data_IF_605976824709
#
_entry.id   IF_605976824709
#
_cell.length_a   1.000
_cell.length_b   1.000
_cell.length_c   1.000
_cell.angle_alpha   90.00
_cell.angle_beta   90.00
_cell.angle_gamma   90.00
#
_symmetry.space_group_name_H-M   'P 1'
#
loop_
_entity.id
_entity.type
_entity.pdbx_description
1 polymer ?
#
# COMPACT_ATOMS: atom_id res chain seq x y z
N UNK A 1 -11.07 39.84 -52.42
CA UNK A 1 -10.75 39.31 -50.72
C UNK A 1 -9.85 39.51 -49.97
N UNK A 2 -8.88 38.59 -50.53
CA UNK A 2 -7.35 38.54 -50.39
C UNK A 2 -6.60 39.80 -50.01
N UNK A 3 -6.47 41.19 -51.48
CA UNK A 3 -6.01 42.03 -51.59
C UNK A 3 -6.72 43.13 -50.26
N UNK A 4 -7.92 43.14 -49.81
CA UNK A 4 -8.07 43.94 -48.83
C UNK A 4 -7.67 43.42 -47.74
N UNK A 5 -7.90 41.98 -47.15
CA UNK A 5 -7.20 41.99 -46.24
C UNK A 5 -5.73 42.24 -46.02
N UNK A 6 -4.76 41.95 -47.00
CA UNK A 6 -3.70 42.33 -47.13
C UNK A 6 -3.19 44.11 -47.08
N UNK A 7 -4.12 44.79 -46.97
CA UNK A 7 -4.15 46.38 -46.73
C UNK A 7 -4.26 46.71 -45.30
N UNK A 8 -5.47 45.48 -44.61
CA UNK A 8 -5.65 45.91 -43.29
C UNK A 8 -4.85 45.20 -42.91
N UNK A 9 -3.86 44.45 -42.79
CA UNK A 9 -3.10 44.20 -42.14
C UNK A 9 -1.84 44.81 -41.95
N UNK A 10 -1.45 45.70 -43.21
CA UNK A 10 -0.42 47.09 -43.13
C UNK A 10 -0.68 48.11 -41.93
N UNK A 11 -2.09 48.21 -41.58
CA UNK A 11 -2.70 49.12 -41.04
C UNK A 11 -2.30 49.22 -39.31
N UNK A 12 -1.79 51.10 -38.82
CA UNK A 12 -1.61 50.84 -37.28
C UNK A 12 -2.51 51.03 -37.00
N UNK A 13 -3.35 49.95 -36.22
CA UNK A 13 -4.38 49.98 -35.52
C UNK A 13 -4.57 50.80 -33.95
N UNK A 14 -3.69 51.71 -33.68
CA UNK A 14 -3.68 52.84 -32.83
C UNK A 14 -3.77 54.17 -32.95
N UNK A 15 -2.91 54.13 -34.05
CA UNK A 15 -3.19 55.78 -34.92
C UNK A 15 -4.23 55.85 -35.22
N UNK A 16 -5.01 55.20 -36.14
CA UNK A 16 -6.24 55.16 -36.58
C UNK A 16 -7.32 54.43 -35.63
N UNK A 17 -7.36 54.54 -34.56
CA UNK A 17 -7.90 54.36 -33.87
C UNK A 17 -8.58 55.64 -32.78
N UNK A 18 -7.19 56.53 -32.91
CA UNK A 18 -7.21 57.51 -32.26
C UNK A 18 -8.22 59.03 -33.24
N UNK A 19 -7.59 58.32 -34.46
CA UNK A 19 -8.74 59.40 -35.23
C UNK A 19 -9.65 59.25 -35.74
N UNK A 20 -10.59 58.03 -35.81
CA UNK A 20 -11.65 57.72 -35.70
C UNK A 20 -12.51 58.10 -34.29
N UNK A 21 -11.43 58.20 -33.32
CA UNK A 21 -12.18 58.37 -32.20
C UNK A 21 -13.21 57.17 -31.53
N UNK A 22 -12.67 56.01 -31.82
CA UNK A 22 -13.09 54.46 -31.32
C UNK A 22 -12.36 53.71 -30.63
N UNK A 23 -12.50 53.16 -29.52
CA UNK A 23 -11.99 52.10 -29.14
C UNK A 23 -11.07 50.74 -29.69
N UNK A 24 -9.95 51.06 -29.56
CA UNK A 24 -8.74 49.94 -30.11
C UNK A 24 -9.21 48.34 -30.00
N UNK A 25 -9.71 47.78 -28.95
CA UNK A 25 -10.56 46.93 -29.18
C UNK A 25 -11.61 46.42 -30.16
N UNK A 26 -12.34 47.42 -30.46
CA UNK A 26 -13.52 47.55 -31.39
C UNK A 26 -13.14 47.69 -32.54
N UNK A 27 -11.78 48.42 -32.97
CA UNK A 27 -11.34 48.33 -34.27
C UNK A 27 -10.67 47.45 -34.73
N UNK A 28 -10.16 46.49 -33.68
CA UNK A 28 -9.43 45.28 -34.32
C UNK A 28 -11.09 44.13 -34.08
N UNK A 29 -11.66 44.61 -33.61
CA UNK A 29 -12.70 43.76 -33.90
C UNK A 29 -13.43 43.77 -35.09
N UNK A 30 -13.97 45.02 -35.58
CA UNK A 30 -14.01 45.30 -36.67
C UNK A 30 -13.47 45.22 -38.14
N UNK A 31 -12.34 45.07 -37.96
CA UNK A 31 -10.76 44.97 -38.90
C UNK A 31 -10.93 43.29 -39.27
N UNK A 32 -10.87 42.70 -38.24
CA UNK A 32 -11.27 41.12 -38.38
C UNK A 32 -12.56 40.76 -39.08
N UNK A 33 -13.79 41.30 -38.75
CA UNK A 33 -14.96 41.02 -39.76
C UNK A 33 -14.69 41.21 -41.19
N UNK A 34 -14.28 42.55 -41.47
CA UNK A 34 -14.11 43.43 -42.57
C UNK A 34 -13.06 41.97 -43.02
N UNK A 35 -11.50 41.19 -42.48
CA UNK A 35 -10.92 40.84 -43.55
C UNK A 35 -11.83 39.31 -43.62
N UNK A 36 -12.82 38.73 -42.91
CA UNK A 36 -13.68 37.72 -43.39
C UNK A 36 -14.88 38.10 -43.16
N UNK A 37 -15.48 38.29 -44.02
CA UNK A 37 -17.10 39.28 -44.09
C UNK A 37 -17.84 37.27 -43.97
N UNK A 38 -18.69 36.97 -43.15
CA UNK A 38 -19.37 35.74 -42.99
C UNK A 38 -18.50 34.98 -42.70
N UNK A 39 -17.93 35.10 -41.75
CA UNK A 39 -17.12 33.78 -40.54
C UNK A 39 -18.43 33.98 -39.97
N UNK A 40 -18.92 32.17 -39.60
CA UNK A 40 -19.38 32.00 -38.85
C UNK A 40 -18.90 31.61 -36.95
N UNK A 41 -19.43 32.63 -35.99
CA UNK A 41 -18.60 32.42 -34.75
C UNK A 41 -18.81 31.17 -34.24
N UNK A 42 -18.72 30.38 -34.88
CA UNK A 42 -19.20 28.61 -34.32
C UNK A 42 -17.90 28.08 -35.06
N UNK A 43 -16.94 28.80 -35.62
CA UNK A 43 -15.74 28.24 -36.32
C UNK A 43 -14.24 27.78 -34.91
N UNK A 44 -14.83 29.07 -34.74
CA UNK A 44 -13.75 29.62 -33.84
C UNK A 44 -13.88 28.36 -32.19
N UNK A 45 -15.04 27.92 -32.43
CA UNK A 45 -15.08 27.49 -31.05
C UNK A 45 -14.69 25.89 -31.23
N UNK A 46 -13.53 25.38 -30.05
CA UNK A 46 -12.99 24.18 -30.67
C UNK A 46 -14.00 23.21 -30.62
N UNK A 47 -13.94 22.03 -31.60
CA UNK A 47 -15.18 21.13 -31.63
C UNK A 47 -15.12 20.16 -30.34
N UNK A 48 -16.51 20.27 -29.91
CA UNK A 48 -17.19 18.91 -29.12
C UNK A 48 -16.09 17.45 -28.91
N UNK A 49 -15.36 17.57 -27.91
CA UNK A 49 -14.40 16.17 -27.88
C UNK A 49 -15.99 15.04 -27.97
N UNK A 50 -15.95 14.46 -29.08
CA UNK A 50 -16.83 13.26 -28.80
C UNK A 50 -15.72 12.63 -27.94
N UNK A 51 -16.14 11.85 -27.03
CA UNK A 51 -15.21 11.09 -26.24
C UNK A 51 -15.10 9.58 -26.95
N UNK A 52 -13.90 9.56 -28.04
CA UNK A 52 -13.86 8.85 -27.87
C UNK A 52 -14.12 7.25 -28.24
N UNK A 53 -15.07 6.55 -29.46
CA UNK A 53 -14.97 5.44 -29.48
C UNK A 53 -14.46 4.28 -28.02
N UNK A 54 -15.62 3.39 -27.57
CA UNK A 54 -15.21 3.01 -26.52
C UNK A 54 -14.31 1.39 -27.10
N UNK A 55 -13.13 1.34 -26.56
CA UNK A 55 -11.90 0.80 -26.87
C UNK A 55 -11.94 -0.57 -27.29
N UNK A 56 -12.16 -1.67 -27.86
CA UNK A 56 -12.36 -2.67 -27.97
C UNK A 56 -11.09 -3.78 -27.55
N UNK A 57 -11.23 -4.21 -26.66
CA UNK A 57 -10.42 -5.55 -26.16
C UNK A 57 -8.99 -6.11 -27.77
N UNK A 58 -9.71 -6.45 -28.52
CA UNK A 58 -9.65 -7.05 -29.58
C UNK A 58 -8.29 -5.44 -30.57
N UNK A 59 -8.42 -4.20 -30.30
CA UNK A 59 -7.87 -3.22 -30.67
C UNK A 59 -6.70 -2.75 -30.01
N UNK A 60 -6.12 -3.78 -28.50
CA UNK A 60 -5.08 -3.57 -27.76
C UNK A 60 -3.91 -4.59 -28.36
N UNK A 61 -2.57 -3.74 -28.11
CA UNK A 61 -1.75 -4.51 -28.46
C UNK A 61 -1.04 -3.89 -26.95
N UNK A 62 -0.21 -5.15 -26.45
CA UNK A 62 0.88 -4.76 -25.51
C UNK A 62 1.66 -3.79 -26.44
N UNK A 63 2.37 -2.54 -25.18
CA UNK A 63 3.00 -1.54 -25.32
C UNK A 63 2.48 -0.25 -25.71
N UNK A 64 1.24 -0.58 -25.87
CA UNK A 64 0.79 0.85 -26.66
C UNK A 64 0.20 1.45 -25.34
N UNK A 65 0.80 2.84 -25.43
CA UNK A 65 0.11 4.04 -24.25
C UNK A 65 -1.43 4.91 -24.43
N UNK A 66 -1.87 4.05 -23.44
CA UNK A 66 -3.36 4.87 -23.09
C UNK A 66 -3.29 5.83 -21.55
N UNK A 67 -4.62 7.05 -21.78
CA UNK A 67 -4.45 7.67 -20.87
C UNK A 67 -5.92 6.76 -19.82
N UNK A 68 -5.89 6.59 -18.62
CA UNK A 68 -6.93 5.83 -17.97
C UNK A 68 -7.06 6.97 -16.46
N UNK A 69 -8.63 6.97 -16.35
CA UNK A 69 -9.03 7.49 -15.03
C UNK A 69 -8.57 6.03 -13.82
N UNK A 70 -8.31 6.31 -12.57
CA UNK A 70 -8.22 5.38 -11.74
C UNK A 70 -9.57 5.16 -10.99
N UNK A 71 -10.15 4.07 -10.85
CA UNK A 71 -11.78 3.61 -10.42
C UNK A 71 -11.61 3.56 -8.94
N UNK A 72 -10.63 2.67 -8.72
CA UNK A 72 -10.18 1.90 -7.23
C UNK A 72 -8.75 1.60 -7.05
N UNK A 73 -8.73 1.76 -5.59
CA UNK A 73 -6.92 1.78 -5.00
C UNK A 73 -7.52 -0.05 -4.14
N UNK A 74 -6.15 -0.54 -4.25
CA UNK A 74 -6.41 -1.76 -3.30
C UNK A 74 -5.02 -2.30 -3.00
N UNK A 75 -4.77 -2.46 -2.03
CA UNK A 75 -3.06 -3.06 -1.00
C UNK A 75 -2.72 -3.55 -2.43
N UNK A 76 -3.15 -4.62 -2.71
CA UNK A 76 -2.07 -4.45 -4.13
C UNK A 76 -1.69 -4.03 -5.73
N UNK A 77 -2.64 -2.70 -6.03
CA UNK A 77 -2.49 -2.21 -6.90
C UNK A 77 -3.85 -1.29 -6.98
N UNK A 78 -3.93 -1.01 -8.25
CA UNK A 78 -4.90 -0.01 -8.42
C UNK A 78 -5.70 -0.59 -9.90
N UNK A 79 -7.06 -0.53 -9.67
CA UNK A 79 -7.95 -0.46 -11.61
C UNK A 79 -8.24 1.15 -12.05
N UNK A 80 -7.36 0.99 -13.45
CA UNK A 80 -7.79 2.12 -13.92
C UNK A 80 -8.86 1.75 -14.97
N UNK A 81 -9.66 2.08 -15.58
CA UNK A 81 -10.46 2.90 -16.89
C UNK A 81 -9.70 3.26 -17.95
N UNK A 82 -9.50 2.93 -18.96
CA UNK A 82 -9.19 3.19 -19.99
C UNK A 82 -10.01 3.41 -21.53
N UNK A 83 -11.11 3.06 -21.25
CA UNK A 83 -11.93 3.24 -21.79
C UNK A 83 -12.28 2.07 -22.46
N UNK A 84 -12.09 0.92 -22.21
CA UNK A 84 -12.89 -0.47 -22.08
C UNK A 84 -13.82 -0.87 -21.60
N UNK A 85 -14.57 -1.88 -21.92
CA UNK A 85 -15.55 -2.37 -20.94
C UNK A 85 -15.14 -2.81 -19.36
N UNK A 86 -14.04 -3.71 -19.56
CA UNK A 86 -13.29 -4.00 -18.76
C UNK A 86 -12.53 -3.11 -17.88
N UNK A 87 -11.85 -3.38 -16.66
CA UNK A 87 -11.13 -2.40 -15.73
C UNK A 87 -9.58 -3.07 -15.97
N UNK A 88 -8.37 -2.09 -16.38
CA UNK A 88 -7.05 -2.42 -15.83
C UNK A 88 -6.80 -2.74 -14.65
N UNK A 89 -6.06 -3.88 -14.73
CA UNK A 89 -4.92 -3.87 -12.91
C UNK A 89 -3.58 -3.39 -13.08
N UNK A 90 -3.06 -2.29 -12.57
CA UNK A 90 -1.70 -1.97 -12.23
C UNK A 90 -1.70 -2.44 -10.68
N UNK A 91 -0.43 -3.17 -10.95
CA UNK A 91 0.19 -3.93 -9.57
C UNK A 91 1.02 -2.49 -8.68
N UNK A 92 1.22 -2.68 -7.67
CA UNK A 92 1.75 -1.87 -6.93
C UNK A 92 3.47 -1.63 -7.39
N UNK A 93 4.09 -2.45 -7.42
CA UNK A 93 5.32 -2.16 -8.29
C UNK A 93 5.51 -1.51 -9.41
N UNK A 94 4.32 -1.63 -10.31
CA UNK A 94 4.26 -0.93 -11.49
C UNK A 94 3.43 0.10 -11.41
N UNK A 95 3.31 0.80 -10.40
CA UNK A 95 2.94 2.29 -10.44
C UNK A 95 3.65 3.41 -10.28
N UNK A 96 5.08 3.03 -10.03
CA UNK A 96 6.09 3.94 -9.67
C UNK A 96 7.10 3.23 -9.56
N UNK A 97 8.75 4.16 -10.25
CA UNK A 97 9.84 3.91 -10.97
C UNK A 97 10.57 3.50 -9.11
N UNK A 98 9.87 3.72 -7.81
CA UNK A 98 10.77 3.63 -6.50
C UNK A 98 9.44 2.36 -5.49
N UNK A 99 9.61 1.88 -5.21
CA UNK A 99 9.08 0.61 -3.83
C UNK A 99 7.88 1.48 -3.55
N UNK A 100 6.75 1.37 -3.85
CA UNK A 100 5.86 1.72 -2.89
C UNK A 100 5.00 0.80 -1.95
N UNK A 101 4.89 0.88 -0.57
CA UNK A 101 4.48 0.27 0.50
C UNK A 101 2.59 0.25 0.46
N UNK A 102 2.25 1.96 -0.15
CA UNK A 102 0.88 1.80 0.24
C UNK A 102 0.63 2.62 -1.09
N UNK A 103 -0.33 2.15 -1.93
CA UNK A 103 -0.55 2.39 -3.21
C UNK A 103 -1.67 3.97 -2.88
N UNK A 104 -1.56 4.36 -1.78
CA UNK A 104 -2.71 5.34 -1.82
C UNK A 104 -1.53 6.67 -1.68
N UNK A 105 -0.64 6.69 -1.61
CA UNK A 105 0.86 7.36 -1.31
C UNK A 105 0.70 7.94 -3.09
N UNK A 106 0.80 7.23 -4.27
CA UNK A 106 0.68 7.37 -5.56
C UNK A 106 -0.13 7.73 -5.95
N UNK A 107 -1.44 7.31 -5.95
CA UNK A 107 -2.54 7.39 -6.78
C UNK A 107 -3.80 7.54 -6.15
N UNK A 108 -4.30 8.41 -6.50
CA UNK A 108 -6.10 8.81 -5.68
C UNK A 108 -7.03 8.18 -6.29
N UNK A 109 -8.49 8.08 -6.20
CA UNK A 109 -9.55 8.16 -7.50
C UNK A 109 -10.01 8.63 -7.86
N UNK A 110 -10.22 8.95 -9.13
CA UNK A 110 -10.24 9.49 -10.11
C UNK A 110 -9.14 10.71 -10.85
N UNK A 111 -7.68 9.89 -10.02
CA UNK A 111 -6.56 10.57 -10.77
C UNK A 111 -6.56 10.12 -12.23
N UNK A 112 -5.91 11.03 -13.22
CA UNK A 112 -6.03 10.63 -14.90
C UNK A 112 -4.36 10.08 -14.66
N UNK A 113 -3.90 9.55 -15.32
CA UNK A 113 -2.75 8.39 -15.44
C UNK A 113 -2.87 7.88 -16.66
N UNK A 114 -1.04 8.38 -17.73
CA UNK A 114 -0.58 7.48 -18.76
C UNK A 114 -0.54 5.99 -18.24
N UNK A 115 -0.77 5.15 -18.97
CA UNK A 115 -0.52 4.01 -18.79
C UNK A 115 -0.15 2.82 -20.00
N UNK A 116 0.83 1.86 -19.57
CA UNK A 116 1.10 1.22 -20.96
C UNK A 116 0.46 -0.07 -20.56
N UNK A 117 0.21 -0.57 -21.73
CA UNK A 117 -0.66 -2.03 -21.80
C UNK A 117 0.84 -3.17 -21.72
N UNK A 118 0.85 -4.16 -20.51
CA UNK A 118 1.51 -5.00 -20.64
C UNK A 118 1.50 -6.46 -21.35
N UNK A 119 -0.04 -6.62 -20.91
CA UNK A 119 -0.71 -8.17 -21.29
C UNK A 119 -1.78 -7.81 -21.16
N UNK A 120 -2.40 -8.77 -22.37
CA UNK A 120 -4.19 -8.43 -22.78
C UNK A 120 -4.39 -10.20 -22.84
N UNK A 121 -5.58 -10.70 -21.86
CA UNK A 121 -6.02 -11.84 -21.54
C UNK A 121 -7.25 -11.69 -22.37
N UNK A 122 -7.59 -11.85 -23.41
CA UNK A 122 -8.88 -12.18 -24.13
C UNK A 122 -9.70 -12.68 -23.78
N UNK A 123 -9.57 -14.12 -22.92
CA UNK A 123 -10.40 -15.34 -22.50
C UNK A 123 -10.93 -14.87 -21.03
N UNK A 124 -9.95 -14.14 -20.27
CA UNK A 124 -10.66 -13.82 -19.08
C UNK A 124 -11.12 -12.12 -19.14
N UNK A 125 -11.02 -11.80 -20.24
CA UNK A 125 -10.86 -10.16 -20.43
C UNK A 125 -10.65 -9.46 -19.14
N UNK A 126 -9.42 -9.59 -19.39
CA UNK A 126 -8.24 -8.67 -18.08
C UNK A 126 -6.89 -8.43 -19.26
N UNK A 127 -6.79 -6.79 -18.51
CA UNK A 127 -5.71 -6.29 -19.17
C UNK A 127 -5.01 -6.22 -18.06
N UNK A 128 -3.46 -6.22 -18.41
CA UNK A 128 -2.44 -6.14 -16.93
C UNK A 128 -1.82 -4.42 -17.59
N UNK A 129 -1.56 -3.36 -16.34
CA UNK A 129 -1.56 -2.05 -16.65
C UNK A 129 0.15 -1.71 -16.17
N UNK A 130 0.86 -1.04 -16.97
CA UNK A 130 2.10 -0.56 -15.97
C UNK A 130 2.06 0.87 -16.45
N UNK A 131 2.18 1.68 -15.15
CA UNK A 131 2.03 3.18 -14.99
C UNK A 131 4.02 3.82 -15.15
N UNK A 132 4.97 2.90 -15.13
CA UNK A 132 6.16 2.89 -15.55
C UNK A 132 6.23 2.90 -17.19
N UNK A 133 7.23 3.68 -17.53
CA UNK A 133 7.56 3.51 -19.42
C UNK A 133 8.20 2.69 -19.43
N UNK A 134 8.29 1.60 -20.38
CA UNK A 134 8.89 0.30 -20.74
C UNK A 134 10.36 0.68 -20.86
N UNK A 135 10.42 2.03 -21.90
CA UNK A 135 11.80 2.45 -21.73
C UNK A 135 13.02 2.61 -20.46
N UNK A 136 12.16 2.45 -19.38
CA UNK A 136 13.35 2.65 -17.89
C UNK A 136 12.98 1.53 -17.48
N UNK A 137 12.77 0.13 -17.76
CA UNK A 137 12.96 -1.32 -16.86
C UNK A 137 14.06 -1.58 -16.17
N UNK A 138 14.25 -1.19 -14.86
CA UNK A 138 15.16 -1.68 -14.35
C UNK A 138 14.91 -2.95 -14.37
N UNK A 139 15.78 -4.01 -14.53
CA UNK A 139 15.14 -5.64 -14.63
C UNK A 139 14.86 -5.61 -12.93
N UNK A 140 13.95 -6.12 -12.27
CA UNK A 140 13.87 -6.64 -11.22
C UNK A 140 13.29 -8.00 -11.26
N UNK A 141 14.12 -8.89 -11.81
CA UNK A 141 13.67 -10.01 -11.32
C UNK A 141 13.15 -10.91 -10.04
N UNK A 142 12.22 -11.26 -9.84
CA UNK A 142 11.74 -11.71 -8.75
C UNK A 142 12.61 -12.33 -7.76
N UNK A 143 12.46 -12.01 -6.72
CA UNK A 143 13.52 -13.06 -5.90
C UNK A 143 12.01 -14.35 -5.52
N UNK A 144 11.76 -15.23 -6.66
CA UNK A 144 11.23 -16.22 -6.24
C UNK A 144 12.50 -16.76 -5.37
N UNK A 145 11.85 -17.37 -4.32
CA UNK A 145 12.54 -18.15 -3.57
C UNK A 145 12.49 -19.57 -4.38
N UNK A 146 13.68 -19.92 -4.39
CA UNK A 146 14.53 -20.97 -5.16
C UNK A 146 14.30 -22.47 -4.32
N UNK A 147 13.23 -23.25 -4.13
CA UNK A 147 12.82 -24.16 -3.36
C UNK A 147 13.98 -25.24 -4.11
N UNK A 148 14.72 -25.34 -3.03
CA UNK A 148 15.29 -26.86 -2.82
C UNK A 148 16.72 -27.70 -3.90
N UNK A 149 17.23 -26.78 -4.31
CA UNK A 149 18.27 -27.34 -5.20
C UNK A 149 19.11 -28.55 -4.28
N UNK A 150 19.63 -29.83 -4.59
CA UNK A 150 19.38 -30.74 -3.51
C UNK A 150 21.54 -30.65 -3.48
N UNK A 151 21.75 -30.59 -2.06
CA UNK A 151 23.57 -30.29 -2.36
C UNK A 151 23.96 -32.39 -1.92
N UNK A 152 24.86 -32.26 -2.99
CA UNK A 152 25.01 -34.13 -3.15
C UNK A 152 26.37 -33.74 -1.44
N UNK A 153 25.91 -35.34 -1.23
CA UNK A 153 26.88 -35.37 0.22
C UNK A 153 27.62 -35.08 0.51
N UNK A 154 28.54 -34.36 1.50
CA UNK A 154 29.63 -34.85 1.79
C UNK A 154 30.13 -35.17 3.30
N UNK A 155 30.42 -36.56 2.89
CA UNK A 155 30.87 -37.35 4.01
C UNK A 155 30.72 -37.56 5.61
N UNK A 156 29.77 -38.26 5.93
CA UNK A 156 30.19 -38.13 7.39
C UNK A 156 31.57 -39.02 8.30
N UNK A 157 32.34 -37.73 8.66
CA UNK A 157 33.68 -37.99 9.58
C UNK A 157 32.50 -38.70 10.85
N UNK A 158 32.75 -39.80 10.85
CA UNK A 158 32.59 -40.70 12.31
C UNK A 158 32.83 -40.34 13.53
N UNK A 159 32.58 -39.75 14.78
CA UNK A 159 32.69 -39.53 16.22
C UNK A 159 32.50 -41.17 16.59
N UNK A 160 33.61 -40.95 16.97
CA UNK A 160 33.60 -42.64 18.36
C UNK A 160 33.11 -42.22 19.52
N UNK A 161 31.75 -43.73 19.74
CA UNK A 161 30.64 -43.39 21.08
C UNK A 161 31.49 -43.63 22.31
N UNK A 162 31.38 -42.95 23.15
CA UNK A 162 31.16 -43.21 24.94
C UNK A 162 30.31 -43.68 25.46
N UNK A 163 30.02 -44.76 26.42
CA UNK A 163 28.80 -45.07 27.04
C UNK A 163 28.54 -44.43 28.17
N UNK A 164 27.65 -43.92 28.79
CA UNK A 164 27.56 -43.62 29.75
C UNK A 164 27.31 -44.82 31.53
N UNK A 165 27.71 -44.30 32.31
CA UNK A 165 27.86 -45.01 33.68
C UNK A 165 27.50 -44.65 34.75
N UNK A 166 26.46 -44.55 35.76
CA UNK A 166 25.99 -44.09 36.92
C UNK A 166 25.28 -45.20 38.33
N UNK A 167 25.51 -45.17 39.11
CA UNK A 167 24.84 -45.92 40.19
C UNK A 167 25.88 -46.29 41.00
N UNK A 168 25.18 -45.84 42.53
CA UNK A 168 26.03 -45.73 43.65
C UNK A 168 25.73 -46.76 44.83
N UNK A 169 25.76 -47.53 45.70
CA UNK A 169 26.26 -46.43 47.19
C UNK A 169 27.49 -47.09 47.89
N UNK A 170 27.19 -46.21 49.19
CA UNK A 170 27.60 -46.39 50.52
C UNK A 170 28.89 -46.01 51.44
N UNK A 171 28.72 -45.34 53.00
CA UNK A 171 29.91 -45.62 53.57
C UNK A 171 30.54 -44.50 54.45
N UNK A 172 29.80 -44.41 55.21
CA UNK A 172 30.39 -43.60 56.36
C UNK A 172 31.02 -42.18 56.94
N UNK A 173 30.86 -41.32 57.71
CA UNK A 173 31.63 -41.74 59.09
C UNK A 173 32.33 -39.61 58.99
N UNK A 174 30.91 -38.48 59.85
CA UNK A 174 32.05 -38.05 61.04
C UNK A 174 32.36 -36.69 60.77
N UNK A 175 32.20 -35.91 61.88
CA UNK A 175 33.17 -34.50 61.42
C UNK A 175 32.38 -32.97 61.52
N UNK A 176 32.09 -32.88 62.88
CA UNK A 176 32.12 -31.32 63.22
C UNK A 176 32.67 -30.32 62.48
N UNK A 177 32.33 -28.84 61.99
CA UNK A 177 32.68 -27.74 62.00
C UNK A 177 32.27 -26.68 61.27
N UNK A 178 31.67 -25.55 62.12
CA UNK A 178 31.92 -24.22 61.56
C UNK A 178 31.82 -23.36 60.38
N UNK A 179 31.27 -22.86 59.85
CA UNK A 179 31.47 -20.95 59.65
C UNK A 179 31.96 -21.20 57.95
N UNK A 180 31.63 -19.91 57.33
CA UNK A 180 32.48 -19.40 56.40
C UNK A 180 31.68 -18.95 55.04
N UNK A 181 31.03 -17.99 54.77
CA UNK A 181 30.68 -16.83 53.67
C UNK A 181 31.70 -16.99 52.17
N UNK A 182 31.17 -17.00 51.25
CA UNK A 182 31.92 -16.59 50.00
C UNK A 182 32.56 -17.47 49.23
N UNK A 183 31.89 -17.50 47.73
CA UNK A 183 31.93 -17.30 47.07
C UNK A 183 33.04 -17.08 45.72
N UNK A 184 32.19 -17.26 44.47
CA UNK A 184 32.93 -17.67 42.83
C UNK A 184 33.38 -18.97 43.03
N UNK A 185 33.09 -19.12 41.40
CA UNK A 185 34.61 -19.79 40.47
C UNK A 185 33.91 -20.92 40.16
N UNK A 186 33.24 -20.80 38.85
CA UNK A 186 34.29 -21.86 37.63
C UNK A 186 34.34 -23.53 37.65
N UNK A 187 33.58 -24.19 36.62
CA UNK A 187 34.19 -24.61 35.39
C UNK A 187 34.26 -26.09 35.61
N UNK A 188 33.42 -27.12 35.72
CA UNK A 188 33.46 -28.27 34.79
C UNK A 188 33.97 -29.65 35.41
N UNK A 189 33.33 -30.28 34.54
CA UNK A 189 33.57 -32.41 34.76
C UNK A 189 32.60 -32.98 35.06
N UNK A 190 32.06 -33.82 34.50
CA UNK A 190 31.24 -34.44 34.07
C UNK A 190 31.59 -36.31 34.63
N UNK A 191 30.19 -36.86 34.52
CA UNK A 191 30.37 -38.55 34.23
C UNK A 191 29.34 -39.30 34.67
N UNK A 192 28.16 -39.66 33.79
CA UNK A 192 27.33 -40.91 33.40
C UNK A 192 26.66 -41.51 34.67
N UNK A 193 25.53 -42.17 34.41
CA UNK A 193 25.15 -43.02 32.85
C UNK A 193 24.48 -44.15 33.29
N UNK A 194 24.36 -45.66 32.35
CA UNK A 194 23.00 -46.89 31.74
C UNK A 194 22.18 -46.43 32.57
N UNK A 195 21.05 -47.30 31.93
CA UNK A 195 20.72 -48.34 31.01
C UNK A 195 19.49 -48.12 30.09
N UNK A 196 19.53 -48.18 28.99
CA UNK A 196 19.51 -49.75 28.10
C UNK A 196 18.01 -50.44 28.20
N UNK A 197 17.01 -50.05 26.98
CA UNK A 197 15.99 -51.17 27.12
C UNK A 197 15.87 -50.35 25.71
N UNK A 198 15.20 -51.68 25.01
CA UNK A 198 14.63 -51.28 23.30
C UNK A 198 13.68 -51.76 23.32
N UNK A 199 12.50 -51.55 22.77
CA UNK A 199 11.49 -51.89 22.73
C UNK A 199 10.99 -51.02 21.09
N UNK A 200 10.75 -52.05 19.52
CA UNK A 200 9.94 -51.49 18.80
C UNK A 200 8.61 -51.41 19.28
N UNK A 201 7.61 -50.51 18.44
CA UNK A 201 6.42 -50.78 18.08
C UNK A 201 5.54 -49.55 17.10
N UNK A 202 5.58 -49.58 15.79
CA UNK A 202 4.03 -49.44 15.53
C UNK A 202 3.46 -47.77 15.38
N UNK A 203 3.47 -47.09 13.97
CA UNK A 203 2.99 -46.08 13.70
C UNK A 203 1.52 -45.92 14.13
N UNK A 204 1.07 -44.62 14.28
CA UNK A 204 -0.05 -43.79 14.47
C UNK A 204 -0.33 -42.69 13.59
N UNK A 205 -1.38 -41.69 13.12
CA UNK A 205 -1.45 -41.71 12.09
C UNK A 205 -1.36 -40.35 11.59
N UNK A 206 -0.94 -39.91 10.35
CA UNK A 206 -0.26 -38.80 10.16
C UNK A 206 -1.52 -37.52 10.41
N UNK A 207 -0.48 -36.75 10.50
CA UNK A 207 -0.64 -35.24 11.13
C UNK A 207 -0.75 -34.42 9.99
N UNK A 208 -1.78 -33.79 9.11
CA UNK A 208 -1.57 -32.63 8.01
C UNK A 208 -1.16 -31.78 8.53
N UNK A 209 -0.06 -31.27 7.53
CA UNK A 209 0.77 -29.81 7.76
C UNK A 209 -0.51 -28.75 6.91
N UNK A 210 -0.33 -28.33 8.03
CA UNK A 210 -1.43 -27.16 8.06
C UNK A 210 -0.74 -25.78 7.88
N UNK A 211 -0.78 -24.79 7.12
CA UNK A 211 0.15 -23.94 6.55
C UNK A 211 0.47 -22.54 7.58
N UNK A 212 1.76 -22.53 7.58
CA UNK A 212 2.45 -21.61 8.05
C UNK A 212 1.52 -20.66 8.97
N UNK A 213 1.77 -20.62 10.45
CA UNK A 213 1.36 -19.56 11.03
C UNK A 213 2.20 -17.98 11.15
N UNK A 214 1.52 -17.35 10.43
CA UNK A 214 2.16 -15.58 10.81
C UNK A 214 1.90 -15.61 12.16
N UNK A 215 2.76 -15.12 13.00
CA UNK A 215 2.46 -14.70 14.35
C UNK A 215 1.35 -13.60 14.69
N UNK A 216 0.37 -13.90 14.72
CA UNK A 216 -0.77 -13.09 15.18
C UNK A 216 -0.61 -12.54 16.81
N UNK A 217 0.06 -11.78 16.96
CA UNK A 217 0.26 -10.76 18.38
C UNK A 217 -1.34 -10.15 18.56
N UNK A 218 -2.80 -10.71 19.51
CA UNK A 218 -3.19 -10.08 20.12
C UNK A 218 -3.39 -8.64 19.90
N UNK A 219 -4.10 -7.58 19.97
CA UNK A 219 -4.01 -6.43 19.82
C UNK A 219 -4.29 -5.85 21.75
N UNK A 220 -3.23 -5.14 21.89
CA UNK A 220 -3.43 -4.97 23.48
C UNK A 220 -4.90 -4.36 23.40
N UNK A 221 -5.93 -4.74 24.82
CA UNK A 221 -6.93 -4.39 25.45
C UNK A 221 -7.05 -2.89 25.63
N UNK A 222 -8.28 -1.94 25.17
CA UNK A 222 -7.81 -0.67 25.05
C UNK A 222 -7.42 -0.39 26.71
N UNK A 223 -7.05 1.14 27.05
CA UNK A 223 -6.68 1.27 28.65
C UNK A 223 -8.10 1.28 28.94
N UNK A 224 -8.03 1.00 30.26
CA UNK A 224 -9.39 1.51 31.33
C UNK A 224 -9.72 3.01 31.43
N UNK A 225 -10.89 3.90 31.22
CA UNK A 225 -11.05 5.06 31.11
C UNK A 225 -11.60 5.25 32.55
N UNK A 226 -11.07 6.43 33.00
CA UNK A 226 -10.66 6.90 33.93
C UNK A 226 -12.63 7.77 34.91
N UNK A 227 -12.88 7.58 35.66
CA UNK A 227 -14.13 7.99 35.28
C UNK A 227 -14.22 9.54 35.96
N UNK A 228 -15.42 10.77 35.59
CA UNK A 228 -15.17 11.85 36.11
C UNK A 228 -15.12 11.97 37.46
N UNK A 229 -14.95 12.89 38.35
CA UNK A 229 -14.59 12.95 39.75
C UNK A 229 -16.41 13.85 39.96
N UNK A 230 -16.67 13.43 40.95
CA UNK A 230 -18.02 14.31 41.59
C UNK A 230 -17.71 15.95 42.08
N UNK A 231 -16.73 16.24 41.64
CA UNK A 231 -15.97 17.75 41.64
C UNK A 231 -16.36 18.58 40.03
N UNK A 232 -16.16 17.39 39.10
CA UNK A 232 -16.36 17.66 37.58
C UNK A 232 -17.86 17.68 37.16
N UNK A 233 -18.63 16.88 38.21
CA UNK A 233 -19.72 16.97 37.66
C UNK A 233 -21.11 18.13 38.31
N UNK A 234 -20.17 18.36 39.04
CA UNK A 234 -20.73 19.57 39.91
C UNK A 234 -20.04 20.82 39.49
N UNK A 235 -19.23 20.90 38.54
CA UNK A 235 -18.53 22.10 38.17
C UNK A 235 -18.04 23.01 38.31
N UNK A 236 -17.14 22.16 39.76
CA UNK A 236 -15.94 22.81 40.56
C UNK A 236 -14.78 22.69 40.00
N UNK A 237 -14.65 21.75 38.79
CA UNK A 237 -13.74 21.35 38.50
C UNK A 237 -13.68 21.64 36.13
N UNK A 238 -12.70 21.95 35.97
CA UNK A 238 -12.91 21.55 34.16
C UNK A 238 -12.74 20.46 33.71
N UNK A 239 -13.27 19.85 33.01
CA UNK A 239 -13.00 18.49 31.95
C UNK A 239 -11.84 18.77 31.62
N UNK A 240 -11.02 17.29 31.73
CA UNK A 240 -9.95 17.55 31.29
C UNK A 240 -9.80 16.93 29.50
N UNK A 241 -10.64 16.00 28.93
CA UNK A 241 -10.93 15.22 27.76
C UNK A 241 -12.07 15.20 27.20
N UNK A 242 -12.57 15.43 26.56
CA UNK A 242 -13.71 14.69 25.53
C UNK A 242 -14.30 13.90 25.96
N UNK A 243 -13.83 12.63 26.35
CA UNK A 243 -14.36 11.38 26.94
C UNK A 243 -14.85 12.25 28.25
N UNK A 244 -14.61 13.08 29.47
CA UNK A 244 -15.06 13.30 30.52
C UNK A 244 -16.15 13.93 30.17
N UNK A 245 -16.46 14.80 29.02
CA UNK A 245 -17.89 15.09 28.69
C UNK A 245 -18.80 14.42 28.46
N UNK A 246 -18.26 13.94 27.51
CA UNK A 246 -18.99 12.28 26.90
C UNK A 246 -19.74 11.59 28.43
N UNK A 247 -18.86 11.48 29.42
CA UNK A 247 -19.20 10.66 30.59
C UNK A 247 -20.18 11.65 31.22
N UNK A 248 -20.24 12.80 31.47
CA UNK A 248 -21.00 13.42 32.34
C UNK A 248 -22.64 13.43 31.40
N UNK A 249 -22.44 13.97 30.14
CA UNK A 249 -23.97 13.96 29.73
C UNK A 249 -24.24 12.86 29.79
N UNK A 250 -23.89 11.20 30.17
CA UNK A 250 -24.49 9.97 30.31
C UNK A 250 -24.94 9.94 31.79
N UNK A 251 -24.32 10.37 32.66
CA UNK A 251 -24.21 10.83 34.07
C UNK A 251 -25.88 11.44 34.12
N UNK A 252 -26.00 12.49 33.67
CA UNK A 252 -27.12 13.64 33.71
C UNK A 252 -28.25 12.63 32.65
N UNK A 253 -28.30 11.82 31.82
CA UNK A 253 -29.42 11.27 31.29
C UNK A 253 -29.91 9.99 31.93
N UNK A 254 -30.08 9.70 32.92
CA UNK A 254 -30.44 9.05 33.94
C UNK A 254 -31.38 9.42 34.98
N UNK A 255 -32.45 8.77 34.72
CA UNK A 255 -33.62 9.35 35.56
C UNK A 255 -33.40 8.93 37.09
N UNK A 256 -33.53 9.68 38.15
CA UNK A 256 -33.01 9.35 39.44
C UNK A 256 -33.82 8.30 40.10
N UNK A 257 -33.76 6.92 39.70
CA UNK A 257 -34.62 6.13 40.79
C UNK A 257 -34.54 6.06 41.84
N UNK A 258 -35.92 6.34 42.58
CA UNK A 258 -36.45 6.89 43.87
C UNK A 258 -36.18 5.85 44.60
N UNK A 259 -35.25 5.63 45.51
CA UNK A 259 -35.17 4.72 46.55
C UNK A 259 -36.17 5.44 47.78
N UNK A 260 -37.16 4.40 47.56
CA UNK A 260 -37.76 4.05 48.87
C UNK A 260 -37.24 3.17 49.95
#
# INVERSE_FOLDING_TARGET
IQAIADKLAALDVETLAGELNVGTLLLKDILAALARPGRDPREDLSPPVFRREVLKLENLKPGMQLSGTVLNVVDFGAFVDIGLSDSGLIHVSRLADRFVSDPHEVVSVGDILNVWVVEVDEKRRRVSLTAIDPGKETHREGHGRGGDEQRPGQSRRRRPKREPAGGAPAGAGGGQRAGGNQGGGQQGGGRGGRRGGGRPHQGGPGKQRGGGGGNWRPKAPPKPVVPITDAMAEGAEPMRTFSDLQQFFARKQQPKKKSD
#
